data_IF_341331763662
#
_entry.id   IF_341331763662
#
_cell.length_a   1.000
_cell.length_b   1.000
_cell.length_c   1.000
_cell.angle_alpha   90.00
_cell.angle_beta   90.00
_cell.angle_gamma   90.00
#
_symmetry.space_group_name_H-M   'P 1'
#
loop_
_entity.id
_entity.type
_entity.pdbx_description
1 polymer ?
#
# COMPACT_ATOMS: atom_id res chain seq x y z
N UNK A 1 -9.75 -14.27 22.18
CA UNK A 1 -10.30 -13.82 20.40
C UNK A 1 -10.04 -13.01 19.83
N UNK A 2 -10.22 -11.74 20.31
CA UNK A 2 -10.37 -10.69 19.92
C UNK A 2 -9.02 -9.80 18.61
N UNK A 3 -7.87 -10.81 19.49
CA UNK A 3 -6.46 -10.11 18.56
C UNK A 3 -6.58 -11.21 17.41
N UNK A 4 -6.83 -12.16 16.95
CA UNK A 4 -6.73 -13.29 15.50
C UNK A 4 -7.86 -12.57 14.63
N UNK A 5 -8.60 -12.42 14.82
CA UNK A 5 -9.48 -11.57 14.10
C UNK A 5 -9.44 -10.37 13.21
N UNK A 6 -8.58 -9.23 14.39
CA UNK A 6 -8.43 -7.97 13.97
C UNK A 6 -7.04 -8.38 12.95
N UNK A 7 -6.30 -9.42 12.77
CA UNK A 7 -5.00 -9.42 12.53
C UNK A 7 -5.34 -9.98 11.13
N UNK A 8 -6.17 -10.91 11.30
CA UNK A 8 -6.95 -11.57 10.02
C UNK A 8 -7.54 -10.50 9.05
N UNK A 9 -8.28 -9.51 9.42
CA UNK A 9 -8.91 -8.42 8.38
C UNK A 9 -7.75 -7.60 8.34
N UNK A 10 -6.87 -7.47 8.71
CA UNK A 10 -5.73 -6.35 8.63
C UNK A 10 -5.24 -6.99 7.53
N UNK A 11 -4.39 -8.02 7.20
CA UNK A 11 -4.10 -8.71 6.47
C UNK A 11 -5.04 -8.57 5.46
N UNK A 12 -6.00 -8.89 5.30
CA UNK A 12 -7.08 -9.41 4.27
C UNK A 12 -7.11 -7.49 3.01
N UNK A 13 -7.18 -6.72 4.53
CA UNK A 13 -7.69 -5.27 3.43
C UNK A 13 -6.20 -5.00 3.09
N UNK A 14 -5.20 -5.08 3.60
CA UNK A 14 -3.88 -4.23 2.97
C UNK A 14 -3.96 -5.19 1.61
N UNK A 15 -4.01 -6.47 1.65
CA UNK A 15 -3.90 -7.13 0.22
C UNK A 15 -5.36 -6.75 -0.78
N UNK A 16 -6.10 -6.95 -0.48
CA UNK A 16 -6.96 -5.88 -1.29
C UNK A 16 -6.80 -4.29 -1.75
N UNK A 17 -6.40 -3.64 -1.00
CA UNK A 17 -5.88 -2.48 -1.14
C UNK A 17 -4.78 -2.50 -2.37
N UNK A 18 -3.53 -3.30 -1.61
CA UNK A 18 -2.34 -3.79 -2.45
C UNK A 18 -3.40 -4.32 -4.28
N UNK A 19 -3.77 -5.41 -4.23
CA UNK A 19 -4.57 -5.55 -5.55
C UNK A 19 -5.76 -4.35 -6.49
N UNK A 20 -6.14 -3.28 -5.52
CA UNK A 20 -6.50 -2.83 -6.83
C UNK A 20 -5.69 -1.31 -6.73
N UNK A 21 -4.80 -1.28 -6.08
CA UNK A 21 -3.19 -0.12 -6.30
C UNK A 21 -2.67 -0.77 -7.53
N UNK A 22 -2.43 -2.21 -7.54
CA UNK A 22 -1.72 -2.78 -8.79
C UNK A 22 -2.62 -2.92 -10.40
N UNK A 23 -4.11 -3.43 -9.96
CA UNK A 23 -4.70 -3.64 -11.13
C UNK A 23 -5.05 -2.02 -11.69
N UNK A 24 -5.34 -1.12 -10.94
CA UNK A 24 -5.37 0.16 -11.62
C UNK A 24 -4.38 0.99 -12.13
N UNK A 25 -3.24 0.59 -11.62
CA UNK A 25 -1.96 1.40 -12.03
C UNK A 25 -1.81 0.78 -13.42
N UNK A 26 -1.72 -0.96 -13.73
CA UNK A 26 -1.66 -1.18 -14.61
C UNK A 26 -2.54 -1.18 -15.94
N UNK A 27 -4.06 -1.03 -15.57
CA UNK A 27 -4.94 -0.35 -16.48
C UNK A 27 -5.09 0.65 -16.97
N UNK A 28 -4.22 1.66 -16.20
CA UNK A 28 -4.18 3.18 -16.02
C UNK A 28 -2.64 3.40 -17.34
N UNK A 29 -2.23 3.12 -16.92
CA UNK A 29 -0.56 2.81 -18.01
C UNK A 29 -0.96 1.96 -19.40
N UNK A 30 -1.60 0.98 -19.15
CA UNK A 30 -1.75 0.08 -20.54
C UNK A 30 -2.72 0.50 -21.38
N UNK A 31 -4.02 1.83 -21.11
CA UNK A 31 -4.41 2.27 -21.93
C UNK A 31 -3.59 3.55 -22.46
N UNK A 32 -1.85 3.68 -22.06
CA UNK A 32 -1.63 5.04 -22.44
C UNK A 32 -1.44 6.26 -22.01
N UNK A 33 -2.75 6.17 -21.19
CA UNK A 33 -3.73 7.42 -20.40
C UNK A 33 -2.70 8.43 -19.60
N UNK A 34 -1.87 7.73 -18.82
CA UNK A 34 -0.86 8.02 -17.85
C UNK A 34 0.43 7.52 -18.28
N UNK A 35 1.64 8.58 -18.09
CA UNK A 35 2.80 7.95 -17.90
C UNK A 35 2.96 6.87 -16.72
N UNK A 36 3.84 5.75 -16.63
CA UNK A 36 4.17 5.01 -15.45
C UNK A 36 4.08 5.37 -14.02
N UNK A 37 4.55 6.82 -14.10
CA UNK A 37 4.83 7.79 -13.05
C UNK A 37 3.61 8.13 -12.25
N UNK A 38 2.76 8.75 -13.69
CA UNK A 38 1.09 9.39 -13.31
C UNK A 38 0.45 7.98 -12.72
N UNK A 39 0.51 6.94 -13.56
CA UNK A 39 -0.30 5.97 -13.38
C UNK A 39 -0.27 5.04 -12.12
N UNK A 40 1.09 5.00 -11.30
CA UNK A 40 0.84 4.79 -10.14
C UNK A 40 0.81 5.78 -9.15
N UNK A 41 0.85 6.73 -9.27
CA UNK A 41 0.24 8.24 -8.37
C UNK A 41 -1.36 7.68 -8.14
N UNK A 42 -1.64 8.04 -9.52
CA UNK A 42 -3.51 7.65 -9.52
C UNK A 42 -3.55 6.99 -8.76
N UNK A 43 -3.20 5.25 -9.65
CA UNK A 43 -4.03 4.61 -8.38
C UNK A 43 -3.65 4.23 -6.98
N UNK A 44 -2.44 4.85 -6.77
CA UNK A 44 -2.56 5.37 -4.92
C UNK A 44 -3.28 5.93 -4.92
N UNK A 45 -4.08 7.12 -5.02
CA UNK A 45 -5.13 7.50 -4.75
C UNK A 45 -6.53 7.01 -4.93
N UNK A 46 -6.96 5.49 -5.55
CA UNK A 46 -7.99 5.08 -5.92
C UNK A 46 -7.62 4.02 -4.79
N UNK A 47 -6.75 3.45 -4.18
CA UNK A 47 -6.65 2.52 -2.98
C UNK A 47 -6.33 3.01 -1.76
N UNK A 48 -5.99 4.20 -1.63
CA UNK A 48 -6.08 4.79 -0.16
C UNK A 48 -7.57 4.73 0.23
N UNK A 49 -8.45 4.76 -0.12
CA UNK A 49 -9.86 4.94 0.41
C UNK A 49 -10.31 3.90 0.72
N UNK A 50 -9.69 2.56 -0.13
CA UNK A 50 -9.98 1.24 0.23
C UNK A 50 -9.21 0.49 1.52
N UNK A 51 -8.25 1.13 1.71
CA UNK A 51 -7.06 0.74 2.85
C UNK A 51 -7.69 1.37 3.94
N UNK A 52 -8.17 2.74 4.25
CA UNK A 52 -8.70 3.75 4.89
C UNK A 52 -10.16 2.89 5.73
N UNK A 53 -10.65 2.94 4.56
CA UNK A 53 -12.56 2.21 5.04
C UNK A 53 -12.53 1.10 5.35
N UNK A 54 -11.46 0.31 4.71
CA UNK A 54 -11.51 -1.57 5.20
C UNK A 54 -10.50 -1.67 6.94
N UNK A 55 -9.60 -0.97 7.06
CA UNK A 55 -8.68 -1.02 8.41
C UNK A 55 -9.83 -0.35 9.38
N UNK A 56 -10.79 0.90 8.92
CA UNK A 56 -11.39 1.31 10.11
C UNK A 56 -12.55 0.29 10.43
N UNK A 57 -13.37 0.07 9.28
CA UNK A 57 -14.69 -0.78 9.65
C UNK A 57 -14.57 -2.08 9.76
N UNK A 58 -13.15 -3.04 9.33
CA UNK A 58 -12.93 -4.34 9.52
C UNK A 58 -11.75 -4.56 10.87
N UNK A 59 -10.83 -4.02 10.39
CA UNK A 59 -9.18 -3.99 11.52
C UNK A 59 -9.65 -3.66 12.48
N UNK A 60 -10.38 -2.68 12.96
CA UNK A 60 -10.01 -1.84 13.85
C UNK A 60 -11.65 -1.28 14.33
N UNK A 61 -12.89 -2.44 13.84
CA UNK A 61 -14.03 -1.79 14.35
C UNK A 61 -14.41 -1.91 15.38
N UNK A 62 -14.56 -1.21 16.40
CA UNK A 62 -14.29 -0.77 17.85
C UNK A 62 -13.67 0.28 18.38
N UNK A 63 -12.85 0.97 17.27
CA UNK A 63 -11.56 2.08 17.81
C UNK A 63 -12.83 3.42 17.66
N UNK A 64 -13.07 3.85 18.65
CA UNK A 64 -13.89 5.04 18.95
C UNK A 64 -13.18 6.54 18.80
N UNK A 65 -11.50 6.42 18.11
CA UNK A 65 -10.69 7.51 17.75
C UNK A 65 -11.58 8.42 16.24
N UNK A 66 -11.54 9.90 16.90
CA UNK A 66 -12.68 10.79 15.36
C UNK A 66 -11.46 10.17 14.02
N UNK A 67 -12.30 10.47 13.40
CA UNK A 67 -11.52 10.48 11.80
C UNK A 67 -10.12 11.84 11.81
N UNK A 68 -10.40 12.93 12.27
CA UNK A 68 -9.97 13.80 12.71
C UNK A 68 -8.33 13.50 12.91
N UNK A 69 -8.01 12.14 14.04
CA UNK A 69 -6.89 12.23 14.70
C UNK A 69 -6.41 10.98 13.77
N UNK A 70 -7.21 9.89 13.26
CA UNK A 70 -6.74 8.84 12.79
C UNK A 70 -6.10 8.48 11.23
N UNK A 71 -7.37 9.80 10.57
CA UNK A 71 -6.75 9.72 9.00
C UNK A 71 -5.41 10.88 8.81
N UNK A 72 -5.35 12.03 9.50
CA UNK A 72 -3.56 12.09 8.93
C UNK A 72 -2.64 11.46 9.35
N UNK A 73 -2.72 10.37 10.54
CA UNK A 73 -1.86 9.68 10.93
C UNK A 73 -1.42 8.60 9.79
N UNK A 74 -2.42 7.78 9.40
CA UNK A 74 -3.30 7.24 8.32
C UNK A 74 -1.86 7.32 7.12
N UNK A 75 -2.82 8.72 6.79
CA UNK A 75 -1.86 9.67 5.25
C UNK A 75 -0.66 9.38 6.04
N UNK A 76 -0.25 9.96 6.66
CA UNK A 76 1.16 9.81 6.65
C UNK A 76 1.81 8.56 6.65
N UNK A 77 1.77 7.33 7.16
CA UNK A 77 1.91 6.29 6.95
C UNK A 77 2.20 5.81 5.54
N UNK A 78 0.52 6.24 4.61
CA UNK A 78 0.48 5.66 3.60
C UNK A 78 1.26 6.15 2.17
N UNK A 79 1.67 7.98 2.43
CA UNK A 79 2.35 8.34 1.74
C UNK A 79 4.00 8.08 2.15
N UNK A 80 4.34 8.21 2.96
CA UNK A 80 5.41 7.53 2.90
C UNK A 80 5.97 5.90 2.51
N UNK A 81 4.56 5.33 2.66
CA UNK A 81 5.08 3.66 1.88
C UNK A 81 5.49 4.18 0.26
N UNK A 82 3.95 4.70 -0.24
CA UNK A 82 3.72 5.42 -1.75
C UNK A 82 5.00 5.83 -2.36
N UNK A 83 5.54 6.60 -1.62
CA UNK A 83 7.24 7.43 -2.00
C UNK A 83 8.36 6.25 -2.20
N UNK A 84 8.22 5.31 -1.11
CA UNK A 84 8.93 4.65 -1.27
C UNK A 84 9.07 3.44 -2.30
N UNK A 85 7.79 3.20 -2.79
CA UNK A 85 7.17 2.74 -4.10
C UNK A 85 7.75 3.28 -5.56
N UNK A 86 7.22 4.61 -5.49
CA UNK A 86 7.42 5.45 -5.85
C UNK A 86 8.89 5.63 -6.88
N UNK A 87 9.96 6.07 -6.10
CA UNK A 87 11.16 6.13 -6.19
C UNK A 87 11.64 4.65 -6.16
N UNK A 88 11.68 3.68 -5.74
CA UNK A 88 11.99 2.43 -6.51
C UNK A 88 11.28 1.72 -7.84
N UNK A 89 9.98 1.65 -8.44
CA UNK A 89 9.51 1.90 -9.46
C UNK A 89 9.86 2.93 -10.72
N UNK A 90 10.82 3.79 -10.46
CA UNK A 90 11.46 5.04 -11.07
C UNK A 90 12.68 4.61 -11.48
N UNK A 91 13.39 4.24 -10.46
CA UNK A 91 14.81 3.73 -10.02
C UNK A 91 15.04 2.62 -11.34
N UNK A 92 14.09 1.43 -10.97
CA UNK A 92 13.50 0.21 -11.79
C UNK A 92 13.49 0.27 -13.04
N UNK A 93 12.81 0.96 -13.75
CA UNK A 93 12.30 0.95 -14.81
C UNK A 93 13.02 2.11 -15.79
N UNK A 94 14.04 2.79 -15.19
CA UNK A 94 15.33 3.52 -15.73
C UNK A 94 16.07 3.01 -15.80
N UNK A 95 16.26 1.36 -14.94
CA UNK A 95 17.49 0.79 -15.23
C UNK A 95 17.14 -0.51 -16.09
N UNK A 96 16.23 -0.82 -16.72
CA UNK A 96 16.04 -1.91 -17.16
C UNK A 96 14.77 -1.98 -17.73
N UNK A 97 14.72 -2.67 -18.73
CA UNK A 97 13.67 -2.89 -19.58
C UNK A 97 12.69 -3.77 -19.39
N UNK A 98 12.22 -3.67 -18.24
CA UNK A 98 11.03 -4.29 -17.73
C UNK A 98 10.05 -3.67 -17.83
N UNK A 99 8.72 -4.15 -18.35
CA UNK A 99 7.42 -3.59 -18.68
C UNK A 99 6.72 -3.41 -17.21
N UNK A 100 6.06 -1.72 -17.52
CA UNK A 100 5.43 -1.62 -16.34
C UNK A 100 4.64 -2.28 -15.45
N UNK A 101 3.90 -3.15 -15.69
CA UNK A 101 3.09 -4.52 -14.90
C UNK A 101 4.01 -5.38 -13.88
N UNK A 102 5.39 -5.46 -15.33
CA UNK A 102 6.19 -6.91 -13.71
C UNK A 102 7.08 -5.28 -12.78
N UNK A 103 7.51 -4.53 -12.97
CA UNK A 103 8.47 -3.61 -12.45
C UNK A 103 7.72 -3.32 -11.27
N UNK A 104 6.18 -2.94 -11.45
CA UNK A 104 5.26 -2.42 -10.34
C UNK A 104 5.25 -3.83 -9.18
N UNK A 105 4.81 -4.93 -9.98
CA UNK A 105 4.77 -6.19 -8.74
C UNK A 105 6.86 -6.38 -8.41
N UNK A 106 7.21 -6.59 -8.84
CA UNK A 106 8.38 -6.58 -8.34
C UNK A 106 8.40 -5.68 -7.24
N UNK A 107 8.38 -4.32 -7.62
CA UNK A 107 8.17 -3.49 -6.47
C UNK A 107 7.65 -3.23 -5.40
N UNK A 108 6.83 -3.61 -5.44
CA UNK A 108 5.29 -3.69 -4.38
C UNK A 108 5.88 -4.75 -3.34
N UNK A 109 6.25 -6.41 -4.42
CA UNK A 109 6.61 -7.24 -3.09
C UNK A 109 7.72 -6.80 -2.55
N UNK A 110 8.67 -6.08 -2.92
CA UNK A 110 9.99 -5.54 -2.33
C UNK A 110 9.53 -4.63 -0.95
N UNK A 111 8.27 -3.65 -1.47
CA UNK A 111 7.59 -2.56 0.17
C UNK A 111 7.20 -3.50 0.45
N UNK A 112 6.36 -4.46 0.42
CA UNK A 112 5.51 -5.59 1.27
C UNK A 112 6.90 -6.54 1.96
N UNK A 113 7.42 -6.63 1.95
CA UNK A 113 9.00 -7.59 2.60
C UNK A 113 9.26 -6.65 3.54
N UNK A 114 9.93 -5.47 2.72
CA UNK A 114 10.57 -4.89 3.80
C UNK A 114 10.07 -4.19 4.88
N UNK A 115 8.42 -4.05 4.90
CA UNK A 115 7.44 -3.19 5.86
C UNK A 115 7.44 -4.57 6.62
N UNK A 116 7.32 -5.47 6.26
CA UNK A 116 7.07 -6.90 7.16
C UNK A 116 8.07 -7.21 8.20
N UNK A 117 9.64 -6.61 7.74
CA UNK A 117 10.57 -7.07 8.61
C UNK A 117 11.56 -5.45 9.27
N UNK A 118 10.26 -4.78 8.54
CA UNK A 118 10.49 -3.32 9.98
C UNK A 118 9.61 -3.63 10.93
N UNK A 119 8.58 -4.35 10.89
CA UNK A 119 7.85 -4.29 12.20
C UNK A 119 8.07 -5.38 12.84
N UNK A 120 8.29 -6.61 12.30
CA UNK A 120 9.07 -7.51 13.14
C UNK A 120 9.98 -7.05 13.91
N UNK A 121 10.61 -6.34 13.36
CA UNK A 121 12.32 -5.98 14.09
C UNK A 121 11.99 -4.63 14.76
N UNK A 122 11.65 -3.87 14.13
CA UNK A 122 10.84 -2.56 15.32
C UNK A 122 9.90 -2.66 16.04
N UNK A 123 8.85 -3.43 15.75
CA UNK A 123 7.58 -3.18 16.76
C UNK A 123 7.52 -4.27 17.92
N UNK A 124 8.65 -5.70 18.05
CA UNK A 124 8.78 -6.80 18.54
C UNK A 124 10.36 -6.76 19.13
N UNK A 125 11.36 -5.75 19.14
CA UNK A 125 12.51 -5.41 19.82
C UNK A 125 12.36 -5.48 21.41
N UNK A 126 10.94 -5.97 21.82
CA UNK A 126 11.21 -6.03 23.19
C UNK A 126 10.36 -7.35 23.99
N UNK A 127 10.87 -7.85 23.18
CA UNK A 127 10.78 -10.15 23.93
C UNK A 127 12.22 -9.65 24.74
#
# INVERSE_FOLDING_TARGET
MKSLRSISWFGLVGACAALVHYVSAVVLEAHEWLSPAYANFVAFLIAFPVSYFGHRYLSFAGNVRSHLHALPRFLTVAIAGFTGNQILLLGLLQHSQLPFWIALGIVMLVIAIATFFSSKYWAFRHG
#
